data_IF_045940573281
#
_entry.id   IF_045940573281
#
_cell.length_a   1.000
_cell.length_b   1.000
_cell.length_c   1.000
_cell.angle_alpha   90.00
_cell.angle_beta   90.00
_cell.angle_gamma   90.00
#
_symmetry.space_group_name_H-M   'P 1'
#
loop_
_entity.id
_entity.type
_entity.pdbx_description
1 polymer ?
#
# COMPACT_ATOMS: atom_id res chain seq x y z
N UNK A 1 11.70 10.11 21.34
CA UNK A 1 10.53 10.18 19.44
C UNK A 1 8.56 10.33 20.73
N UNK A 2 7.63 11.41 20.14
CA UNK A 2 6.69 11.33 20.63
C UNK A 2 5.54 10.15 19.63
N UNK A 3 4.70 9.59 20.32
CA UNK A 3 4.19 8.33 20.13
C UNK A 3 3.18 9.37 19.03
N UNK A 4 3.09 10.46 19.23
CA UNK A 4 2.18 11.24 17.69
C UNK A 4 2.85 11.40 16.35
N UNK A 5 4.26 11.22 16.80
CA UNK A 5 5.11 11.92 15.33
C UNK A 5 5.29 10.61 14.93
N UNK A 6 5.56 9.52 15.48
CA UNK A 6 5.28 8.04 15.12
C UNK A 6 3.75 7.89 14.10
N UNK A 7 2.75 7.57 14.64
CA UNK A 7 1.69 7.46 14.18
C UNK A 7 1.35 8.79 13.20
N UNK A 8 2.17 9.75 12.78
CA UNK A 8 1.33 10.57 11.49
C UNK A 8 2.28 9.60 10.42
N UNK A 9 3.58 9.64 10.72
CA UNK A 9 4.68 9.28 10.15
C UNK A 9 4.48 7.35 9.49
N UNK A 10 3.79 6.49 10.03
CA UNK A 10 3.31 5.32 9.95
C UNK A 10 1.53 5.39 9.03
N UNK A 11 0.93 6.38 8.91
CA UNK A 11 -0.50 7.09 8.64
C UNK A 11 0.16 7.27 7.37
N UNK A 12 1.08 8.44 7.17
CA UNK A 12 1.61 9.47 5.67
C UNK A 12 2.20 8.04 4.81
N UNK A 13 3.29 6.97 5.19
CA UNK A 13 3.94 6.21 4.75
C UNK A 13 2.46 4.67 3.99
N UNK A 14 1.75 4.65 4.49
CA UNK A 14 0.40 3.54 4.32
C UNK A 14 -0.43 4.51 3.59
N UNK A 15 -0.27 5.77 3.57
CA UNK A 15 -1.36 6.52 2.20
C UNK A 15 -0.59 6.64 0.82
N UNK A 16 0.78 6.57 0.89
CA UNK A 16 1.81 6.47 -0.15
C UNK A 16 1.72 5.07 -1.00
N UNK A 17 2.11 3.92 -0.25
CA UNK A 17 1.66 2.56 -0.31
C UNK A 17 0.16 2.14 -1.04
N UNK A 18 -0.66 2.75 -0.45
CA UNK A 18 -1.58 2.34 -1.23
C UNK A 18 -2.16 3.51 -2.76
N UNK A 19 -1.09 4.64 -2.70
CA UNK A 19 -1.38 5.40 -3.72
C UNK A 19 -0.38 4.42 -5.10
N UNK A 20 0.92 4.26 -4.63
CA UNK A 20 1.78 3.18 -5.69
C UNK A 20 0.56 2.22 -5.93
N UNK A 21 -0.21 1.25 -5.03
CA UNK A 21 -0.65 0.13 -5.24
C UNK A 21 -1.47 0.46 -6.22
N UNK A 22 -2.54 1.40 -6.32
CA UNK A 22 -3.10 2.06 -7.12
C UNK A 22 -3.02 2.19 -8.40
N UNK A 23 -1.59 2.98 -8.60
CA UNK A 23 -0.58 3.26 -10.22
C UNK A 23 -0.40 1.96 -10.58
N UNK A 24 0.40 1.14 -9.95
CA UNK A 24 1.00 -0.26 -10.00
C UNK A 24 -0.40 -0.83 -11.15
N UNK A 25 -1.54 -1.01 -10.20
CA UNK A 25 -2.51 -1.58 -10.61
C UNK A 25 -3.04 -0.77 -11.95
N UNK A 26 -3.16 0.23 -12.24
CA UNK A 26 -3.62 0.76 -13.70
C UNK A 26 -2.97 0.23 -14.85
N UNK A 27 -1.67 -0.07 -14.79
CA UNK A 27 -0.59 -0.30 -15.63
C UNK A 27 -0.67 -1.71 -15.67
N UNK A 28 -1.16 -2.72 -14.52
CA UNK A 28 -0.59 -3.88 -14.95
C UNK A 28 -1.54 -4.91 -15.12
N UNK A 29 -1.04 -5.99 -15.94
CA UNK A 29 -1.95 -6.62 -16.71
C UNK A 29 -3.13 -7.66 -15.70
N UNK A 30 -3.97 -8.35 -16.47
CA UNK A 30 -5.06 -8.85 -15.72
C UNK A 30 -4.53 -10.24 -14.78
N UNK A 31 -3.20 -11.07 -14.72
CA UNK A 31 -2.58 -11.83 -14.12
C UNK A 31 -1.25 -11.17 -13.33
N UNK A 32 -1.36 -10.24 -13.45
CA UNK A 32 0.12 -9.49 -12.62
C UNK A 32 -1.28 -8.65 -11.64
N UNK A 33 -2.69 -8.09 -11.65
CA UNK A 33 -3.24 -7.65 -10.35
C UNK A 33 -3.34 -7.95 -9.65
N UNK A 34 -3.65 -9.40 -9.65
CA UNK A 34 -3.87 -10.58 -8.56
C UNK A 34 -2.92 -10.97 -7.92
N UNK A 35 -1.41 -10.85 -8.55
CA UNK A 35 0.17 -11.24 -7.41
C UNK A 35 -0.19 -9.72 -6.72
N UNK A 36 -0.25 -8.17 -7.28
CA UNK A 36 -0.27 -7.41 -6.37
C UNK A 36 -0.64 -7.34 -5.36
N UNK A 37 -2.57 -7.50 -5.58
CA UNK A 37 -3.06 -7.24 -4.91
C UNK A 37 -2.96 -8.92 -4.06
N UNK A 38 -2.39 -9.79 -3.88
CA UNK A 38 -2.28 -11.11 -2.77
C UNK A 38 -0.96 -10.30 -2.14
N UNK A 39 -0.16 -9.45 -2.90
CA UNK A 39 1.06 -9.02 -1.67
C UNK A 39 0.59 -7.34 -1.64
N UNK A 40 -0.53 -6.82 -1.34
CA UNK A 40 -0.70 -6.06 -0.55
C UNK A 40 -1.01 -6.33 0.31
N UNK A 41 -1.92 -7.38 0.51
CA UNK A 41 -2.96 -7.74 1.82
C UNK A 41 -1.89 -8.32 2.26
N UNK A 42 -0.94 -9.43 2.01
CA UNK A 42 0.40 -9.66 2.90
C UNK A 42 1.06 -8.78 3.59
N UNK A 43 1.48 -7.36 2.75
CA UNK A 43 1.65 -6.06 3.40
C UNK A 43 0.59 -5.16 4.23
N UNK A 44 -0.70 -6.08 4.67
CA UNK A 44 -1.58 -5.39 5.29
C UNK A 44 -1.65 -3.75 4.83
N UNK A 45 -1.47 -3.23 3.13
CA UNK A 45 -1.60 -2.29 2.38
C UNK A 45 -3.40 -1.87 2.05
N UNK A 46 -3.91 -3.32 1.68
CA UNK A 46 -5.38 -3.82 1.80
C UNK A 46 -5.66 -5.10 2.60
N UNK A 47 -6.62 -4.15 3.25
CA UNK A 47 -7.57 -5.74 4.23
C UNK A 47 -8.45 -6.23 3.32
#
# INVERSE_FOLDING_TARGET
>A
MSRLSKAIRDHRVSNRNRQELDRALQVATPAMRNELLVLAQRQGITR
#
